data_IF_900003804314
#
_entry.id   IF_900003804314
#
_cell.length_a   1.000
_cell.length_b   1.000
_cell.length_c   1.000
_cell.angle_alpha   90.00
_cell.angle_beta   90.00
_cell.angle_gamma   90.00
#
_symmetry.space_group_name_H-M   'P 1'
#
loop_
_entity.id
_entity.type
_entity.pdbx_description
1 polymer ?
#
# COMPACT_ATOMS: atom_id res chain seq x y z
N UNK A 1 -7.49 8.42 16.17
CA UNK A 1 -5.97 8.47 15.59
C UNK A 1 -4.92 8.19 16.54
N UNK A 2 -3.92 7.32 16.65
CA UNK A 2 -3.21 7.63 16.98
C UNK A 2 -1.99 7.54 16.31
N UNK A 3 -0.76 8.35 16.83
CA UNK A 3 -0.02 8.37 15.42
C UNK A 3 0.06 8.36 13.68
N UNK A 4 -1.25 9.06 13.38
CA UNK A 4 -1.59 9.09 12.30
C UNK A 4 -2.47 8.03 11.59
N UNK A 5 -2.50 6.71 12.51
CA UNK A 5 -2.95 5.47 12.56
C UNK A 5 -4.18 5.36 12.29
N UNK A 6 -5.12 5.19 11.06
CA UNK A 6 -6.59 5.47 11.79
C UNK A 6 -7.26 4.31 10.81
N UNK A 7 -8.39 3.55 12.13
CA UNK A 7 -8.61 2.39 12.21
C UNK A 7 -10.76 2.59 11.61
N UNK A 8 -10.90 2.03 11.10
CA UNK A 8 -12.22 2.01 10.57
C UNK A 8 -12.96 0.60 10.88
N UNK A 9 -13.77 0.61 11.91
CA UNK A 9 -14.78 -0.79 11.76
C UNK A 9 -15.85 -0.28 11.57
N UNK A 10 -16.34 -1.40 10.79
CA UNK A 10 -17.57 -1.47 9.81
C UNK A 10 -18.47 -2.79 10.43
N UNK A 11 -19.30 -2.74 11.28
CA UNK A 11 -20.19 -3.76 12.10
C UNK A 11 -21.60 -3.46 11.53
N UNK A 12 -22.60 -4.65 11.62
CA UNK A 12 -23.86 -4.21 11.04
C UNK A 12 -24.46 -3.60 12.67
N UNK A 13 -25.40 -2.82 12.22
CA UNK A 13 -26.16 -2.22 13.12
C UNK A 13 -27.67 -2.91 13.23
N UNK A 14 -28.34 -2.74 14.41
CA UNK A 14 -29.71 -3.16 14.45
C UNK A 14 -30.57 -2.36 13.67
N UNK A 15 -30.31 -0.63 13.31
CA UNK A 15 -30.74 -0.16 12.83
C UNK A 15 -31.52 0.03 11.34
N UNK A 16 -30.16 -0.74 10.88
CA UNK A 16 -30.58 -1.39 9.49
C UNK A 16 -31.95 -1.89 8.89
N UNK A 17 -32.08 -2.48 10.56
CA UNK A 17 -33.50 -3.35 9.97
C UNK A 17 -34.80 -2.78 10.11
N UNK A 18 -34.37 -1.67 10.64
CA UNK A 18 -35.66 -0.56 10.76
C UNK A 18 -35.89 0.02 9.68
N UNK A 19 -34.37 0.27 8.74
CA UNK A 19 -34.57 0.86 7.40
C UNK A 19 -35.20 -0.01 6.14
N UNK A 20 -34.70 -1.48 6.65
CA UNK A 20 -34.52 -2.43 5.34
C UNK A 20 -35.29 -3.27 5.68
N UNK A 21 -36.32 -3.62 6.03
CA UNK A 21 -36.87 -5.39 6.96
C UNK A 21 -36.91 -6.28 6.16
N UNK A 22 -36.47 -7.13 6.90
CA UNK A 22 -36.53 -8.48 5.97
C UNK A 22 -37.61 -9.26 5.46
N UNK A 23 -37.69 -9.09 4.22
CA UNK A 23 -38.71 -9.68 3.61
C UNK A 23 -38.80 -11.45 3.01
N UNK A 24 -39.67 -11.99 3.12
CA UNK A 24 -39.71 -13.69 3.01
C UNK A 24 -39.30 -13.44 1.25
N UNK A 25 -38.36 -15.03 1.63
CA UNK A 25 -37.28 -15.59 0.51
C UNK A 25 -35.78 -14.56 0.61
N UNK A 26 -35.64 -13.55 1.42
CA UNK A 26 -34.44 -12.51 1.93
C UNK A 26 -33.93 -13.43 2.95
N UNK A 27 -32.55 -13.35 2.68
CA UNK A 27 -31.31 -13.98 3.70
C UNK A 27 -31.02 -12.35 4.17
N UNK A 28 -30.86 -12.36 5.50
CA UNK A 28 -29.55 -11.51 6.01
C UNK A 28 -28.39 -11.91 5.99
N UNK A 29 -27.45 -11.30 5.42
CA UNK A 29 -26.14 -11.86 5.66
C UNK A 29 -25.57 -10.27 6.72
N UNK A 30 -24.46 -10.87 7.51
CA UNK A 30 -23.84 -9.77 8.32
C UNK A 30 -22.47 -9.89 8.00
N UNK A 31 -21.67 -8.86 8.05
CA UNK A 31 -20.44 -8.86 7.69
C UNK A 31 -19.71 -7.82 8.99
N UNK A 32 -18.65 -8.52 9.50
CA UNK A 32 -17.78 -6.97 9.68
C UNK A 32 -16.68 -7.15 9.44
N UNK A 33 -15.90 -5.89 9.27
CA UNK A 33 -14.85 -5.41 8.47
C UNK A 33 -14.42 -4.46 9.30
N UNK A 34 -12.66 -4.67 9.02
CA UNK A 34 -12.12 -3.70 9.83
C UNK A 34 -10.70 -3.16 8.69
N UNK A 35 -11.02 -1.91 8.44
CA UNK A 35 -9.59 -1.20 7.67
C UNK A 35 -8.48 -0.87 8.84
N UNK A 36 -7.36 -0.86 8.55
CA UNK A 36 -6.23 -0.22 9.40
C UNK A 36 -5.76 0.33 8.12
N UNK A 37 -5.21 1.69 8.42
CA UNK A 37 -4.47 2.65 7.46
C UNK A 37 -3.00 2.78 8.16
N UNK A 38 -2.62 2.82 7.77
CA UNK A 38 -0.97 3.84 8.56
C UNK A 38 0.63 3.86 7.65
N UNK A 39 0.63 4.96 8.22
CA UNK A 39 1.61 5.56 7.44
C UNK A 39 2.96 5.51 6.85
N UNK A 40 3.21 5.21 6.09
CA UNK A 40 4.94 4.54 5.59
C UNK A 40 5.54 5.76 4.91
N UNK A 41 6.87 5.65 5.24
CA UNK A 41 7.84 6.89 4.51
C UNK A 41 7.65 6.82 3.06
N UNK A 42 7.88 8.07 2.70
CA UNK A 42 7.61 8.52 1.63
C UNK A 42 8.59 8.21 0.56
N UNK A 43 8.49 8.15 -0.98
CA UNK A 43 9.44 7.97 -1.60
C UNK A 43 9.50 9.26 -2.27
N UNK A 44 10.55 9.92 -2.10
CA UNK A 44 10.78 11.36 -2.52
C UNK A 44 9.76 11.84 -2.09
N UNK A 45 9.01 12.45 -3.06
CA UNK A 45 7.60 13.55 -2.31
C UNK A 45 6.43 13.15 -2.12
N UNK A 46 6.77 10.97 -2.63
CA UNK A 46 4.92 10.35 -2.81
C UNK A 46 5.18 10.26 -1.37
N UNK A 47 3.59 10.55 -0.93
CA UNK A 47 3.37 10.30 0.67
C UNK A 47 2.91 8.60 0.15
N UNK A 48 3.13 7.76 1.63
CA UNK A 48 2.52 6.10 0.80
C UNK A 48 2.04 5.97 2.30
N UNK A 49 1.16 4.91 1.82
CA UNK A 49 -0.22 4.42 3.45
C UNK A 49 0.24 2.67 2.88
N UNK A 50 0.08 1.64 4.11
CA UNK A 50 -0.18 1.02 4.30
C UNK A 50 -1.76 0.03 4.51
N UNK A 51 -2.36 -0.16 3.76
CA UNK A 51 -3.96 -0.01 4.61
C UNK A 51 -3.85 -1.98 4.36
N UNK A 52 -4.64 -2.30 5.54
CA UNK A 52 -4.83 -3.59 5.73
C UNK A 52 -5.98 -3.99 6.30
N UNK A 53 -6.78 -5.08 5.40
CA UNK A 53 -8.09 -5.18 5.45
C UNK A 53 -8.24 -6.70 6.19
N UNK A 54 -9.40 -6.81 6.76
CA UNK A 54 -9.58 -7.92 7.21
C UNK A 54 -11.37 -7.83 7.60
N UNK A 55 -11.98 -9.13 7.07
CA UNK A 55 -13.39 -8.87 6.70
C UNK A 55 -13.53 -10.43 7.29
N UNK A 56 -14.94 -10.86 8.18
CA UNK A 56 -15.84 -11.63 8.18
C UNK A 56 -17.46 -11.68 7.82
N UNK A 57 -17.38 -12.83 6.92
CA UNK A 57 -18.72 -12.38 6.99
C UNK A 57 -19.96 -13.63 7.24
N UNK A 58 -20.55 -13.47 7.62
CA UNK A 58 -21.90 -14.92 7.81
C UNK A 58 -22.99 -14.33 6.84
N UNK A 59 -23.34 -15.06 5.59
CA UNK A 59 -24.15 -14.73 4.98
C UNK A 59 -25.46 -15.42 5.15
N UNK A 60 -25.54 -16.33 6.10
CA UNK A 60 -26.90 -17.13 6.93
C UNK A 60 -27.40 -18.20 5.79
N UNK A 61 -28.50 -19.19 6.26
CA UNK A 61 -29.02 -20.11 5.98
C UNK A 61 -28.06 -21.25 4.86
N UNK A 62 -28.28 -21.78 4.23
CA UNK A 62 -27.07 -22.80 3.67
C UNK A 62 -27.20 -22.52 2.28
N UNK A 63 -26.14 -21.50 2.48
CA UNK A 63 -25.53 -21.10 1.36
C UNK A 63 -23.99 -22.02 0.31
N UNK A 64 -23.87 -22.36 -0.53
CA UNK A 64 -22.96 -23.43 -0.76
C UNK A 64 -21.24 -22.76 -1.09
N UNK A 65 -20.83 -23.39 -0.21
CA UNK A 65 -19.11 -22.65 0.12
C UNK A 65 -18.82 -22.28 -1.71
N UNK A 66 -18.94 -22.37 -2.89
CA UNK A 66 -19.15 -22.05 -4.25
C UNK A 66 -19.38 -20.43 -4.41
N UNK A 67 -20.55 -20.17 -3.61
CA UNK A 67 -21.07 -18.73 -3.78
C UNK A 67 -20.27 -17.94 -2.79
N UNK A 68 -19.97 -18.51 -1.73
CA UNK A 68 -18.84 -18.05 -0.75
C UNK A 68 -17.86 -17.15 -1.41
N UNK A 69 -16.96 -18.45 -2.15
CA UNK A 69 -15.16 -18.24 -2.74
C UNK A 69 -15.51 -17.21 -3.90
N UNK A 70 -17.00 -16.97 -4.42
CA UNK A 70 -17.06 -15.81 -5.41
C UNK A 70 -16.83 -14.27 -5.14
N UNK A 71 -18.02 -14.71 -3.00
CA UNK A 71 -17.99 -13.26 -2.97
C UNK A 71 -16.94 -13.01 -2.00
N UNK A 72 -15.90 -13.65 -1.81
CA UNK A 72 -14.91 -13.15 -1.45
C UNK A 72 -14.13 -12.87 -2.36
N UNK A 73 -13.80 -13.06 -3.43
CA UNK A 73 -12.99 -12.76 -4.50
C UNK A 73 -13.12 -11.21 -4.81
N UNK A 74 -14.72 -11.03 -4.53
CA UNK A 74 -15.55 -9.70 -4.85
C UNK A 74 -14.68 -8.50 -3.72
N UNK A 75 -14.61 -9.41 -2.80
CA UNK A 75 -14.21 -7.87 -1.32
C UNK A 75 -12.86 -7.83 -2.03
N UNK A 76 -11.80 -8.88 -2.19
CA UNK A 76 -10.81 -8.60 -2.47
C UNK A 76 -10.57 -7.82 -4.20
N UNK A 77 -11.45 -7.68 -4.92
CA UNK A 77 -11.31 -6.66 -5.97
C UNK A 77 -11.60 -5.58 -5.63
N UNK A 78 -12.51 -5.39 -4.66
CA UNK A 78 -12.58 -3.66 -4.05
C UNK A 78 -11.31 -3.05 -3.20
N UNK A 79 -10.34 -3.88 -2.63
CA UNK A 79 -9.02 -3.79 -2.48
C UNK A 79 -8.10 -3.05 -3.52
N UNK A 80 -8.20 -4.32 -4.57
CA UNK A 80 -7.52 -3.59 -5.65
C UNK A 80 -7.58 -2.39 -6.48
N UNK A 81 -9.09 -2.11 -6.81
CA UNK A 81 -9.52 -1.67 -7.72
C UNK A 81 -9.29 0.21 -6.54
N UNK A 82 -9.25 -0.01 -5.18
CA UNK A 82 -8.56 1.10 -4.34
C UNK A 82 -7.55 1.41 -4.93
N UNK A 83 -6.84 0.08 -4.79
CA UNK A 83 -5.07 0.66 -4.73
C UNK A 83 -4.64 1.08 -6.11
N UNK A 84 -5.54 0.82 -7.17
CA UNK A 84 -5.36 1.47 -8.53
C UNK A 84 -6.34 3.16 -8.89
N UNK A 85 -7.01 3.42 -8.02
CA UNK A 85 -7.38 5.34 -7.52
C UNK A 85 -5.86 5.41 -7.28
N UNK A 86 -5.39 5.06 -6.40
CA UNK A 86 -4.01 5.99 -5.97
C UNK A 86 -2.65 5.68 -6.20
N UNK A 87 -3.07 5.26 -7.68
CA UNK A 87 -1.74 4.47 -8.53
C UNK A 87 -1.08 5.63 -8.81
N UNK A 88 0.38 5.85 -8.22
CA UNK A 88 1.48 6.75 -8.70
C UNK A 88 2.69 6.08 -9.02
N UNK A 89 2.38 4.66 -9.65
CA UNK A 89 3.61 3.97 -10.47
C UNK A 89 4.28 4.80 -10.90
N UNK A 90 4.21 5.72 -12.22
CA UNK A 90 5.15 6.39 -13.16
C UNK A 90 6.07 7.19 -12.46
N UNK A 91 5.06 8.04 -11.00
CA UNK A 91 6.03 9.40 -10.78
C UNK A 91 6.95 8.78 -9.82
N UNK A 92 6.42 7.40 -9.44
CA UNK A 92 7.80 6.65 -8.30
C UNK A 92 8.77 6.25 -9.50
N UNK A 93 8.59 5.28 -10.34
CA UNK A 93 9.58 4.92 -11.53
C UNK A 93 10.30 6.51 -12.13
N UNK A 94 9.44 7.55 -12.13
CA UNK A 94 10.36 8.73 -12.55
C UNK A 94 11.55 9.50 -11.60
N UNK A 95 10.90 9.25 -10.13
CA UNK A 95 11.91 9.33 -8.99
C UNK A 95 13.09 8.82 -9.20
N UNK A 96 12.62 7.29 -9.01
CA UNK A 96 13.79 6.24 -9.37
C UNK A 96 14.96 6.74 -9.68
N UNK A 97 14.42 7.01 -11.50
CA UNK A 97 15.54 6.87 -12.50
C UNK A 97 16.25 8.66 -11.88
N UNK A 98 15.78 9.29 -11.91
CA UNK A 98 16.37 10.76 -11.52
C UNK A 98 17.46 10.51 -10.51
N UNK A 99 17.46 9.44 -9.30
CA UNK A 99 18.30 8.84 -8.27
C UNK A 99 19.71 8.47 -9.39
N UNK A 100 18.72 7.41 -10.02
CA UNK A 100 19.98 6.63 -10.43
C UNK A 100 20.58 7.14 -11.80
N UNK A 101 20.28 8.23 -12.68
CA UNK A 101 21.00 9.23 -13.24
C UNK A 101 22.07 10.20 -12.55
N UNK A 102 21.15 10.80 -11.49
CA UNK A 102 22.05 11.15 -10.23
C UNK A 102 23.43 11.08 -9.96
N UNK A 103 23.11 9.34 -9.58
CA UNK A 103 24.28 7.85 -9.26
C UNK A 103 25.57 8.34 -10.11
N UNK A 104 24.79 7.92 -11.57
CA UNK A 104 26.02 7.71 -12.91
C UNK A 104 26.35 9.09 -13.36
N UNK A 105 25.64 10.47 -13.13
CA UNK A 105 26.65 11.83 -12.82
C UNK A 105 27.61 11.99 -12.06
N UNK A 106 27.40 11.34 -10.51
CA UNK A 106 28.60 11.39 -9.46
C UNK A 106 29.63 10.78 -9.92
N UNK A 107 29.41 9.57 -10.55
CA UNK A 107 30.57 8.68 -10.59
C UNK A 107 31.52 9.36 -12.35
N UNK A 108 31.20 9.54 -12.96
CA UNK A 108 31.11 10.55 -14.22
C UNK A 108 32.15 12.01 -13.44
N UNK A 109 31.62 12.37 -12.52
CA UNK A 109 32.40 13.40 -11.89
C UNK A 109 33.44 13.20 -11.24
N UNK A 110 33.63 12.13 -10.54
CA UNK A 110 34.68 11.51 -10.04
C UNK A 110 36.13 11.11 -11.01
N UNK A 111 35.50 10.55 -11.76
CA UNK A 111 35.82 9.91 -13.09
C UNK A 111 37.01 11.44 -13.86
N UNK A 112 36.06 12.35 -13.72
CA UNK A 112 36.44 13.24 -14.56
C UNK A 112 37.94 14.02 -13.73
N UNK A 113 37.75 14.11 -12.54
CA UNK A 113 38.75 14.67 -11.34
C UNK A 113 39.74 13.83 -11.09
N UNK A 114 39.92 12.55 -11.58
CA UNK A 114 40.59 11.76 -11.25
C UNK A 114 41.79 11.76 -12.89
N UNK A 115 40.95 12.32 -13.90
CA UNK A 115 41.74 12.66 -15.54
C UNK A 115 42.31 13.55 -14.95
N UNK A 116 41.96 14.81 -14.72
CA UNK A 116 42.41 15.89 -14.34
C UNK A 116 43.55 16.09 -13.27
N UNK A 117 43.47 14.90 -12.76
CA UNK A 117 44.79 14.40 -11.24
C UNK A 117 44.64 15.51 -10.23
N UNK A 118 43.31 15.72 -9.86
CA UNK A 118 43.00 16.46 -8.75
C UNK A 118 42.95 15.58 -7.28
N UNK A 119 43.10 16.58 -6.12
CA UNK A 119 43.64 15.50 -4.92
C UNK A 119 42.00 14.75 -4.66
N UNK A 120 42.18 13.74 -4.31
CA UNK A 120 40.95 12.73 -4.54
C UNK A 120 41.01 12.21 -2.90
N UNK A 121 39.65 13.02 -2.27
CA UNK A 121 39.26 12.47 -0.87
C UNK A 121 38.69 11.39 -1.14
N UNK A 122 39.20 10.40 -0.52
CA UNK A 122 38.53 8.54 0.01
C UNK A 122 38.07 8.57 1.55
N UNK A 123 36.61 7.58 1.63
CA UNK A 123 36.51 7.72 2.38
C UNK A 123 37.57 6.93 3.13
N UNK A 124 36.87 6.43 4.69
CA UNK A 124 37.37 5.47 5.86
C UNK A 124 37.15 3.87 4.79
N UNK A 125 36.36 3.41 4.91
CA UNK A 125 36.43 2.03 3.94
C UNK A 125 37.67 2.14 2.27
N UNK A 126 37.28 3.03 1.92
CA UNK A 126 38.14 3.09 0.82
C UNK A 126 39.99 3.28 0.68
N UNK A 127 39.84 3.55 1.41
CA UNK A 127 41.66 4.33 2.68
C UNK A 127 42.46 2.92 3.61
N UNK A 128 41.11 1.57 3.66
CA UNK A 128 41.40 0.65 4.15
C UNK A 128 41.63 -0.27 2.41
N UNK A 129 41.04 0.29 1.88
CA UNK A 129 41.09 -0.94 1.15
C UNK A 129 42.40 -0.78 -0.04
N UNK A 130 42.88 0.18 -0.24
CA UNK A 130 44.15 0.52 -0.61
C UNK A 130 45.17 0.56 0.51
N UNK A 131 45.29 0.25 1.44
CA UNK A 131 46.54 -0.23 2.40
C UNK A 131 46.64 -1.76 2.35
#
# INVERSE_FOLDING_TARGET
EENGKVVMDVSDTNDVMKEYPIKDGNVLASTHAVWMFEPLAPIGEIPQTAVSFTARGDMAGMIPAHVMNFNAKRLLSQVSDMRKKFDKSAQIAAYKRSLDDEADQADLDMLADIIKNEEQEYDDEEKKAIR
#
